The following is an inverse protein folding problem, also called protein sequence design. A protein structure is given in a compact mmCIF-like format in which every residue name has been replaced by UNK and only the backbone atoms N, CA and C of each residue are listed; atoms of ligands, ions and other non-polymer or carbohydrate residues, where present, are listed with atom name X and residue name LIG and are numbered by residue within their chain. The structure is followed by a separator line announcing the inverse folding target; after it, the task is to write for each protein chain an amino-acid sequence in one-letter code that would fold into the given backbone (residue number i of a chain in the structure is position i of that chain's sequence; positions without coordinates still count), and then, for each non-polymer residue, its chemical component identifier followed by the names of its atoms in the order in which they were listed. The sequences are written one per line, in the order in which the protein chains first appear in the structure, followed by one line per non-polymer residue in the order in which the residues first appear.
data_IF_807869020194
#
_entry.id   IF_807869020194
#
_cell.length_a   1.000
_cell.length_b   1.000
_cell.length_c   1.000
_cell.angle_alpha   90.00
_cell.angle_beta   90.00
_cell.angle_gamma   90.00
#
_symmetry.space_group_name_H-M   'P 1'
#
loop_
_entity.id
_entity.type
_entity.pdbx_description
1 polymer ?
#
# COMPACT_ATOMS: atom_id res chain seq x y z
N UNK A 1 -60.40 -11.06 -63.16
CA UNK A 1 -61.18 -10.63 -61.62
C UNK A 1 -62.18 -9.47 -62.04
N UNK A 2 -63.44 -9.62 -61.41
CA UNK A 2 -63.96 -8.08 -61.59
C UNK A 2 -64.16 -7.04 -61.20
N UNK A 3 -63.70 -5.93 -61.90
CA UNK A 3 -63.28 -4.64 -60.87
C UNK A 3 -63.94 -4.53 -59.37
N UNK A 4 -65.26 -4.70 -59.45
CA UNK A 4 -65.91 -5.16 -58.17
C UNK A 4 -64.88 -5.97 -57.16
N UNK A 5 -64.52 -6.92 -57.30
CA UNK A 5 -63.90 -7.25 -56.42
C UNK A 5 -62.55 -6.95 -56.12
N UNK A 6 -61.76 -5.89 -56.84
CA UNK A 6 -60.65 -5.07 -56.66
C UNK A 6 -61.14 -4.13 -56.03
N UNK A 7 -62.29 -3.24 -56.33
CA UNK A 7 -61.90 -2.36 -55.42
C UNK A 7 -63.07 -2.79 -53.74
N UNK A 8 -63.13 -4.10 -53.32
CA UNK A 8 -63.64 -4.45 -52.03
C UNK A 8 -61.90 -4.65 -51.56
N UNK A 9 -61.52 -5.36 -52.02
CA UNK A 9 -60.17 -5.46 -51.55
C UNK A 9 -59.14 -4.10 -51.03
N UNK A 10 -59.14 -3.37 -51.81
CA UNK A 10 -58.88 -2.16 -51.40
C UNK A 10 -59.53 -0.98 -50.39
N UNK A 11 -60.64 -1.57 -50.10
CA UNK A 11 -61.27 -0.94 -48.85
C UNK A 11 -60.85 -1.59 -47.26
N UNK A 12 -61.03 -2.85 -47.98
CA UNK A 12 -60.87 -3.75 -46.87
C UNK A 12 -58.84 -3.98 -45.87
N UNK A 13 -58.21 -3.51 -47.54
CA UNK A 13 -56.77 -3.42 -46.96
C UNK A 13 -56.19 -1.65 -46.34
N UNK A 14 -57.06 -1.15 -47.07
CA UNK A 14 -57.37 0.63 -46.35
C UNK A 14 -57.56 0.62 -44.62
N UNK A 15 -58.59 0.17 -44.42
CA UNK A 15 -59.35 -0.36 -43.12
C UNK A 15 -58.09 -0.82 -41.89
N UNK A 16 -57.46 -1.91 -42.57
CA UNK A 16 -56.46 -2.76 -41.69
C UNK A 16 -55.17 -1.79 -41.27
N UNK A 17 -54.33 -0.99 -42.22
CA UNK A 17 -53.84 0.08 -42.24
C UNK A 17 -54.24 1.22 -41.28
N UNK A 18 -55.34 1.01 -40.93
CA UNK A 18 -55.67 2.47 -39.73
C UNK A 18 -55.68 2.02 -38.76
N UNK A 19 -55.79 0.89 -38.33
CA UNK A 19 -55.66 0.04 -36.82
C UNK A 19 -54.41 -0.43 -36.50
N UNK A 20 -53.25 -0.41 -37.27
CA UNK A 20 -52.16 -0.78 -36.49
C UNK A 20 -51.65 0.42 -36.89
N UNK A 21 -51.05 1.41 -36.25
CA UNK A 21 -50.38 2.59 -36.43
C UNK A 21 -48.82 2.18 -36.41
N UNK A 22 -47.99 3.44 -37.11
CA UNK A 22 -46.69 3.00 -37.83
C UNK A 22 -45.55 2.63 -36.21
N UNK A 23 -45.64 1.02 -36.40
CA UNK A 23 -44.22 0.51 -35.65
C UNK A 23 -43.30 0.94 -36.29
N UNK A 24 -42.73 1.66 -35.25
CA UNK A 24 -41.35 2.09 -35.44
C UNK A 24 -40.61 1.18 -35.60
N UNK A 25 -40.20 0.32 -35.83
CA UNK A 25 -39.20 -0.92 -35.70
C UNK A 25 -37.79 -0.03 -35.31
N UNK A 26 -37.53 0.55 -34.10
CA UNK A 26 -35.91 1.02 -33.25
C UNK A 26 -35.53 -0.63 -33.41
N UNK A 27 -34.67 -1.00 -34.46
CA UNK A 27 -33.02 -1.80 -33.95
C UNK A 27 -32.24 -1.19 -32.73
N UNK A 28 -32.89 -2.19 -32.10
CA UNK A 28 -32.24 -2.49 -30.50
C UNK A 28 -31.35 -3.50 -31.20
N UNK A 29 -29.91 -2.84 -30.94
CA UNK A 29 -28.69 -3.97 -31.05
C UNK A 29 -28.89 -4.70 -29.88
N UNK A 30 -29.37 -5.65 -29.67
CA UNK A 30 -29.02 -6.82 -28.69
C UNK A 30 -27.37 -7.07 -29.21
N UNK A 31 -26.90 -6.88 -27.91
CA UNK A 31 -25.46 -6.58 -27.04
C UNK A 31 -25.76 -7.73 -25.95
N UNK A 32 -26.02 -8.89 -26.39
CA UNK A 32 -25.69 -9.93 -25.25
C UNK A 32 -24.48 -9.30 -24.35
N UNK A 33 -24.73 -8.56 -23.33
CA UNK A 33 -23.57 -8.85 -22.48
C UNK A 33 -24.18 -9.59 -21.24
N UNK A 34 -23.56 -10.71 -21.63
CA UNK A 34 -23.43 -11.23 -20.24
C UNK A 34 -22.42 -10.57 -19.07
N UNK A 35 -24.10 -10.34 -18.36
CA UNK A 35 -23.71 -10.31 -17.06
C UNK A 35 -22.48 -10.83 -16.01
N UNK A 36 -20.84 -9.98 -16.42
CA UNK A 36 -19.76 -10.41 -15.72
C UNK A 36 -20.53 -10.06 -14.09
N UNK A 37 -21.28 -11.11 -13.73
CA UNK A 37 -20.78 -10.91 -12.27
C UNK A 37 -19.52 -10.10 -11.21
N UNK A 38 -19.33 -9.06 -11.48
CA UNK A 38 -18.23 -8.37 -10.99
C UNK A 38 -18.48 -8.67 -9.58
N UNK A 39 -17.12 -9.92 -9.09
CA UNK A 39 -16.63 -10.36 -8.23
C UNK A 39 -16.76 -8.86 -7.45
N UNK A 40 -17.71 -8.83 -6.59
CA UNK A 40 -17.15 -7.63 -5.22
C UNK A 40 -16.49 -8.50 -4.63
N UNK A 41 -15.01 -8.26 -4.25
CA UNK A 41 -14.08 -8.57 -3.89
C UNK A 41 -14.56 -8.43 -2.59
N UNK A 42 -14.61 -9.38 -1.60
CA UNK A 42 -15.54 -9.68 -0.10
C UNK A 42 -14.88 -8.60 0.75
N UNK A 43 -15.39 -7.41 0.80
CA UNK A 43 -15.35 -6.34 1.57
C UNK A 43 -15.13 -7.80 3.12
N UNK A 44 -14.03 -6.99 4.04
CA UNK A 44 -13.38 -8.03 5.04
C UNK A 44 -14.66 -7.87 5.88
N UNK A 45 -15.02 -8.98 6.80
CA UNK A 45 -16.40 -8.85 8.23
C UNK A 45 -15.85 -8.26 9.37
N UNK A 46 -14.39 -7.45 8.98
CA UNK A 46 -14.07 -7.10 10.79
C UNK A 46 -12.80 -6.47 10.17
N UNK A 47 -13.11 -5.61 10.45
CA UNK A 47 -11.70 -4.47 10.33
C UNK A 47 -10.98 -4.30 11.85
N UNK A 48 -9.36 -4.86 11.75
CA UNK A 48 -8.94 -4.73 12.95
C UNK A 48 -7.59 -3.83 12.69
N UNK A 49 -7.41 -2.66 13.92
CA UNK A 49 -6.73 -1.58 13.73
C UNK A 49 -5.32 -2.06 14.35
N UNK A 50 -4.12 -2.26 13.96
CA UNK A 50 -2.88 -2.50 14.62
C UNK A 50 -1.81 -1.16 14.69
N UNK A 51 -1.86 -0.51 15.85
CA UNK A 51 -1.02 0.09 16.02
C UNK A 51 0.45 -0.57 16.38
N UNK A 52 1.50 0.29 15.59
CA UNK A 52 2.80 -0.06 15.58
C UNK A 52 3.52 0.75 15.91
N UNK A 53 4.09 0.72 17.09
CA UNK A 53 4.84 1.88 17.68
C UNK A 53 6.39 1.20 18.28
N UNK A 54 7.34 1.92 17.69
CA UNK A 54 8.62 1.74 17.64
C UNK A 54 9.45 2.18 18.72
N UNK A 55 10.31 1.31 19.63
CA UNK A 55 11.39 2.17 21.00
C UNK A 55 12.50 1.68 20.59
N UNK A 56 13.26 2.84 20.69
CA UNK A 56 14.58 2.61 20.56
C UNK A 56 15.15 2.71 22.05
N UNK A 57 16.37 1.16 22.49
CA UNK A 57 16.84 1.56 23.61
C UNK A 57 18.43 1.32 23.66
N UNK A 58 19.13 2.06 24.38
CA UNK A 58 20.60 2.00 24.62
C UNK A 58 20.71 1.77 26.34
N UNK A 59 21.46 0.35 26.02
CA UNK A 59 21.42 -0.34 27.71
C UNK A 59 22.87 0.31 27.73
N UNK A 60 23.63 0.64 28.71
CA UNK A 60 24.92 0.70 29.48
C UNK A 60 25.58 -0.11 30.35
N UNK A 61 26.39 -0.40 31.02
CA UNK A 61 26.99 -0.86 32.47
C UNK A 61 27.12 0.48 33.59
N UNK A 62 27.88 0.08 34.68
CA UNK A 62 28.08 1.40 35.28
C UNK A 62 29.35 2.32 34.95
N UNK A 63 30.16 2.16 34.15
CA UNK A 63 31.17 2.82 34.13
C UNK A 63 30.66 3.25 32.44
N UNK A 64 29.40 3.17 32.05
CA UNK A 64 28.89 3.59 30.65
C UNK A 64 28.86 2.96 29.36
N UNK A 65 29.72 1.88 29.29
CA UNK A 65 29.84 0.80 28.20
C UNK A 65 28.98 0.61 27.62
N UNK A 66 28.27 0.72 26.72
CA UNK A 66 27.25 -0.25 25.38
C UNK A 66 27.63 -1.82 25.67
N UNK A 67 26.25 -2.23 26.33
CA UNK A 67 25.92 -3.92 26.77
C UNK A 67 25.57 -4.02 24.98
N UNK A 68 25.95 -5.11 24.66
CA UNK A 68 25.78 -5.94 23.54
C UNK A 68 25.39 -7.38 23.46
N UNK A 69 24.70 -7.87 22.53
CA UNK A 69 24.31 -9.28 22.11
C UNK A 69 22.69 -9.28 23.08
N UNK A 70 21.75 -8.45 23.57
CA UNK A 70 20.98 -8.13 24.39
C UNK A 70 19.99 -8.93 23.20
N UNK A 71 18.77 -10.02 23.73
CA UNK A 71 18.08 -11.00 23.56
C UNK A 71 16.77 -10.39 23.78
N UNK A 72 15.35 -10.25 23.25
CA UNK A 72 14.32 -10.25 23.39
C UNK A 72 14.16 -10.59 24.69
N UNK A 73 14.18 -11.59 25.34
CA UNK A 73 13.86 -11.97 26.83
C UNK A 73 14.51 -10.91 28.04
N UNK A 74 15.52 -10.19 27.30
CA UNK A 74 15.91 -9.43 28.44
C UNK A 74 15.15 -8.17 28.11
N UNK A 75 13.78 -8.14 27.61
CA UNK A 75 12.83 -7.12 27.96
C UNK A 75 11.63 -7.17 28.05
N UNK A 76 11.07 -6.61 28.91
CA UNK A 76 9.36 -6.30 28.74
C UNK A 76 8.88 -4.53 28.60
N UNK A 77 7.73 -4.64 27.45
CA UNK A 77 7.70 -3.78 27.64
C UNK A 77 6.25 -3.53 27.96
N UNK A 78 6.17 -2.56 29.01
CA UNK A 78 4.75 -1.99 29.27
C UNK A 78 4.47 -1.02 29.47
N UNK A 79 2.92 -0.41 28.31
CA UNK A 79 2.05 0.78 28.38
C UNK A 79 1.04 0.99 29.20
N UNK A 80 1.62 2.03 30.16
CA UNK A 80 0.51 2.51 31.02
C UNK A 80 0.32 0.99 32.05
N UNK A 81 1.42 0.48 32.49
CA UNK A 81 1.44 -0.67 33.56
C UNK A 81 0.77 -2.04 32.85
N UNK A 82 0.46 -1.91 31.51
CA UNK A 82 0.59 -3.15 30.86
C UNK A 82 1.20 -4.02 30.01
N UNK A 83 1.49 -4.87 30.17
CA UNK A 83 2.71 -5.61 29.71
C UNK A 83 2.42 -5.98 27.74
N UNK A 84 2.65 -5.31 26.63
CA UNK A 84 2.76 -5.32 25.89
C UNK A 84 3.65 -6.31 25.20
N UNK A 85 3.18 -6.90 23.96
CA UNK A 85 3.61 -7.97 23.37
C UNK A 85 4.98 -7.38 22.15
N UNK A 86 5.84 -7.85 22.79
CA UNK A 86 7.26 -7.33 21.46
C UNK A 86 7.39 -8.35 20.01
N UNK A 87 6.73 -8.14 19.14
CA UNK A 87 6.69 -8.56 18.09
C UNK A 87 7.56 -8.60 17.09
N UNK A 88 8.55 -7.46 17.08
CA UNK A 88 9.57 -7.23 16.62
C UNK A 88 11.26 -7.26 17.11
N UNK A 89 12.29 -7.60 17.08
CA UNK A 89 13.53 -7.13 17.54
C UNK A 89 14.23 -7.54 17.27
N UNK A 90 15.46 -6.19 16.65
CA UNK A 90 16.90 -6.30 16.19
C UNK A 90 17.86 -5.25 17.11
N UNK A 91 18.89 -6.01 16.96
CA UNK A 91 19.83 -5.35 18.20
C UNK A 91 20.88 -4.45 16.41
N UNK A 92 21.51 -3.21 17.16
CA UNK A 92 21.98 -2.16 16.36
C UNK A 92 23.08 -2.21 16.29
N UNK A 93 24.22 -2.67 15.51
CA UNK A 93 25.45 -2.10 16.10
C UNK A 93 26.07 -0.78 15.18
N UNK A 94 26.42 0.45 15.65
CA UNK A 94 26.81 1.24 14.30
C UNK A 94 25.17 1.07 12.80
N UNK A 95 26.19 0.74 11.62
CA UNK A 95 25.12 0.45 10.45
C UNK A 95 24.39 -0.82 10.43
N UNK A 96 25.26 -2.18 11.21
CA UNK A 96 24.54 -3.37 11.02
C UNK A 96 23.32 -3.23 12.11
N UNK A 97 22.22 -4.08 11.58
CA UNK A 97 21.18 -4.26 11.69
C UNK A 97 21.50 -5.92 11.96
N UNK A 98 20.90 -6.34 13.63
CA UNK A 98 20.76 -8.07 13.74
C UNK A 98 19.57 -8.34 13.95
N UNK A 99 18.86 -9.02 12.36
CA UNK A 99 16.81 -9.58 13.20
C UNK A 99 17.32 -10.76 13.95
N UNK A 100 16.19 -10.82 14.58
CA UNK A 100 16.12 -11.87 16.03
C UNK A 100 14.65 -12.65 14.97
N UNK A 101 15.35 -13.75 14.25
CA UNK A 101 14.47 -15.03 13.49
C UNK A 101 13.47 -15.64 15.35
N UNK A 102 12.11 -15.77 14.58
CA UNK A 102 11.39 -16.20 15.31
C UNK A 102 11.26 -17.97 15.22
N UNK A 103 11.38 -18.89 15.68
CA UNK A 103 11.41 -20.44 15.40
C UNK A 103 10.18 -20.96 15.30
N UNK A 104 9.72 -21.99 14.20
CA UNK A 104 9.14 -22.47 13.98
C UNK A 104 8.48 -22.89 15.07
N UNK A 105 8.91 -24.07 16.23
CA UNK A 105 8.80 -24.98 16.91
C UNK A 105 8.98 -24.27 18.26
N UNK A 106 9.16 -23.52 18.68
CA UNK A 106 9.20 -22.74 20.15
C UNK A 106 9.31 -21.66 20.02
N UNK A 107 7.82 -21.64 20.64
CA UNK A 107 7.39 -19.67 20.25
C UNK A 107 8.96 -18.69 21.05
N UNK A 108 10.21 -18.97 20.95
CA UNK A 108 10.74 -18.39 21.68
C UNK A 108 11.93 -17.70 20.71
N UNK A 109 11.76 -16.04 20.60
CA UNK A 109 12.77 -15.57 19.98
C UNK A 109 14.15 -15.94 20.07
N UNK A 110 15.12 -16.49 19.04
CA UNK A 110 16.50 -16.31 19.32
C UNK A 110 17.32 -15.44 18.70
N UNK A 111 18.44 -15.36 18.79
CA UNK A 111 19.51 -13.97 18.21
C UNK A 111 20.08 -15.48 17.11
N UNK A 112 19.70 -15.17 15.63
CA UNK A 112 20.66 -16.37 14.87
C UNK A 112 22.36 -16.05 15.02
N UNK A 113 23.01 -17.28 14.93
CA UNK A 113 24.11 -17.21 15.09
C UNK A 113 24.90 -17.01 13.89
N UNK A 114 24.46 -16.42 12.93
CA UNK A 114 24.89 -16.56 11.60
C UNK A 114 24.77 -14.83 10.85
N UNK A 115 25.55 -14.18 10.74
CA UNK A 115 24.61 -12.60 9.87
C UNK A 115 23.70 -13.44 9.13
N UNK A 116 22.63 -13.03 8.45
CA UNK A 116 21.91 -12.91 7.63
C UNK A 116 22.66 -12.17 6.28
N UNK A 117 22.25 -12.44 5.12
CA UNK A 117 22.62 -12.07 3.80
C UNK A 117 22.08 -10.07 4.03
N UNK A 118 22.97 -9.69 3.57
CA UNK A 118 22.47 -7.79 3.72
C UNK A 118 21.23 -7.11 3.19
N UNK A 119 20.15 -8.60 2.71
CA UNK A 119 19.00 -7.50 1.37
C UNK A 119 17.98 -8.11 2.77
N UNK A 120 17.73 -7.45 4.18
CA UNK A 120 15.69 -7.21 3.61
C UNK A 120 15.52 -6.86 2.56
N UNK A 121 14.00 -7.27 2.41
CA UNK A 121 13.22 -6.55 1.19
C UNK A 121 13.61 -5.25 1.52
N UNK A 122 14.64 -4.10 0.46
CA UNK A 122 14.93 -3.13 0.46
C UNK A 122 13.73 -2.54 0.39
N UNK A 123 12.91 -2.17 1.19
CA UNK A 123 11.83 -0.39 0.99
C UNK A 123 12.37 0.35 0.63
N UNK A 124 12.79 0.78 -0.51
CA UNK A 124 13.70 1.29 -0.87
C UNK A 124 13.21 2.81 -0.64
N UNK A 125 13.61 3.05 0.65
CA UNK A 125 13.46 4.69 1.49
C UNK A 125 12.88 5.39 0.56
N UNK A 126 11.53 5.76 0.40
CA UNK A 126 10.93 6.83 -0.35
C UNK A 126 10.96 8.07 0.69
N UNK A 127 12.19 9.20 0.30
CA UNK A 127 11.96 10.55 1.12
C UNK A 127 11.34 11.44 -0.03
N UNK A 128 9.75 11.61 0.59
CA UNK A 128 9.25 12.68 -0.34
C UNK A 128 9.87 14.11 0.35
N UNK A 129 9.97 15.41 -0.22
CA UNK A 129 10.59 16.77 0.76
C UNK A 129 9.56 17.97 0.34
N UNK A 130 9.09 18.53 0.70
CA UNK A 130 7.95 19.42 0.34
C UNK A 130 8.45 20.53 0.66
N UNK A 131 8.97 21.72 -0.91
CA UNK A 131 9.15 22.93 -0.12
C UNK A 131 8.03 24.06 -0.47
N UNK A 132 7.50 24.70 0.97
CA UNK A 132 6.27 25.62 1.30
C UNK A 132 7.04 26.95 0.43
N UNK A 133 5.85 26.98 -0.67
CA UNK A 133 6.12 28.22 -1.61
C UNK A 133 5.63 29.65 -0.96
N UNK A 134 4.57 29.92 -0.11
CA UNK A 134 4.12 30.59 0.68
C UNK A 134 4.95 31.12 1.74
N UNK A 135 5.16 30.67 2.91
CA UNK A 135 6.29 30.95 3.91
C UNK A 135 7.23 30.96 4.06
N UNK A 136 8.45 30.59 2.40
CA UNK A 136 9.66 30.63 2.61
C UNK A 136 10.01 31.53 1.70
N UNK A 137 10.68 32.66 2.12
CA UNK A 137 11.30 33.84 1.19
C UNK A 137 11.84 32.93 -0.05
N UNK A 138 11.69 33.23 -0.92
CA UNK A 138 12.17 32.55 -2.38
C UNK A 138 13.69 32.51 -2.55
N UNK A 139 14.37 33.33 -2.35
CA UNK A 139 15.81 33.40 -2.30
C UNK A 139 16.82 31.64 -0.97
N UNK A 140 15.73 31.84 -0.44
CA UNK A 140 15.94 30.85 0.76
C UNK A 140 15.69 29.61 0.28
N UNK A 141 14.46 29.33 -0.23
CA UNK A 141 13.78 28.17 -0.45
C UNK A 141 14.81 27.86 -1.98
N UNK A 142 14.78 28.36 -3.03
CA UNK A 142 15.89 28.29 -3.78
C UNK A 142 17.29 27.63 -3.67
N UNK A 143 18.21 28.19 -2.50
CA UNK A 143 19.23 28.03 -2.25
C UNK A 143 18.94 26.79 -1.63
N UNK A 144 18.44 26.31 -0.32
CA UNK A 144 17.85 25.19 -0.08
C UNK A 144 18.10 23.94 -1.12
N UNK A 145 17.03 23.90 -1.80
CA UNK A 145 16.67 22.98 -3.54
C UNK A 145 17.67 22.59 -3.92
N UNK A 146 18.93 24.13 -4.34
CA UNK A 146 20.30 23.49 -4.64
C UNK A 146 20.95 23.03 -4.09
N UNK A 147 21.25 23.52 -2.93
CA UNK A 147 21.85 22.19 -1.79
C UNK A 147 21.54 20.74 -1.27
N UNK A 148 20.35 21.05 -1.63
CA UNK A 148 19.60 19.63 -1.09
C UNK A 148 20.19 18.20 -2.30
N UNK A 149 20.77 18.42 -3.09
CA UNK A 149 21.10 17.22 -4.28
C UNK A 149 22.37 16.87 -4.02
N UNK A 150 23.84 17.74 -3.57
CA UNK A 150 24.70 17.45 -3.26
C UNK A 150 24.66 16.64 -1.88
N UNK A 151 23.80 17.31 -0.75
CA UNK A 151 23.52 17.05 0.45
C UNK A 151 23.08 15.75 0.35
N UNK A 152 22.01 15.42 -0.38
CA UNK A 152 21.71 14.03 -0.48
C UNK A 152 23.25 12.66 -1.21
N UNK A 153 23.66 13.44 -2.28
CA UNK A 153 24.65 12.48 -3.03
C UNK A 153 26.01 12.21 -1.78
N UNK A 154 26.22 13.49 -0.70
CA UNK A 154 27.77 13.53 -0.12
C UNK A 154 26.76 12.26 0.54
N UNK A 155 25.63 12.31 1.60
CA UNK A 155 25.19 11.64 2.53
C UNK A 155 24.71 10.45 2.43
N UNK A 156 24.27 10.00 1.06
CA UNK A 156 23.02 9.00 0.90
C UNK A 156 23.85 8.30 -0.49
N UNK A 157 24.55 8.24 -0.85
CA UNK A 157 24.85 7.79 -2.10
C UNK A 157 25.47 6.38 -1.81
N UNK A 158 25.04 5.58 -2.82
CA UNK A 158 25.43 3.89 -2.23
C UNK A 158 26.90 3.42 -2.91
N UNK A 159 27.78 4.44 -2.42
CA UNK A 159 29.28 3.47 -2.17
C UNK A 159 29.02 3.09 -0.70
N UNK A 160 29.04 1.66 -0.91
CA UNK A 160 29.39 1.23 0.13
C UNK A 160 29.86 1.07 1.46
N UNK A 161 30.59 2.60 2.06
CA UNK A 161 31.36 2.78 2.94
C UNK A 161 30.52 3.65 3.77
N UNK A 162 29.47 4.19 3.85
CA UNK A 162 29.00 4.85 5.25
C UNK A 162 28.68 4.18 5.90
N UNK A 163 29.69 4.55 6.87
CA UNK A 163 29.69 4.07 8.73
C UNK A 163 29.02 5.37 8.99
N UNK A 164 27.36 5.14 9.03
CA UNK A 164 26.21 6.01 9.38
C UNK A 164 26.78 6.92 10.87
N UNK A 165 26.12 7.94 11.09
CA UNK A 165 26.05 8.07 12.31
C UNK A 165 24.95 7.67 13.15
#
# INVERSE_FOLDING_TARGET
MTIKKLILYIVISSLIFFLLGPFTFTLESSKNFTQQKKEEIPRPAYEVEVIVTNVDVVVTDKAGKRITGLKPENFEIYEDGLLQKLTNFYEVKGMEVYLSAPDKEKKKLLVPAAPLPKKSPQFGNKIIIYFDNWHLHPLNRNWSIKKLEPFIQNNFSTDNNNQGM
#
